data_IF_659966773008
#
_entry.id   IF_659966773008
#
_cell.length_a   1.000
_cell.length_b   1.000
_cell.length_c   1.000
_cell.angle_alpha   90.00
_cell.angle_beta   90.00
_cell.angle_gamma   90.00
#
_symmetry.space_group_name_H-M   'P 1'
#
loop_
_entity.id
_entity.type
_entity.pdbx_description
1 polymer ?
#
# COMPACT_ATOMS: atom_id res chain seq x y z
N UNK A 1 41.12 13.03 12.30
CA UNK A 1 39.62 12.37 13.86
C UNK A 1 39.79 10.92 14.04
N UNK A 2 39.73 10.47 15.59
CA UNK A 2 39.81 9.58 15.75
C UNK A 2 38.05 8.69 15.94
N UNK A 3 37.93 7.42 15.81
CA UNK A 3 36.54 7.27 15.36
C UNK A 3 37.00 5.40 16.45
N UNK A 4 36.67 6.46 17.46
CA UNK A 4 36.56 4.98 18.95
C UNK A 4 35.37 4.94 19.64
N UNK A 5 34.87 3.99 20.10
CA UNK A 5 33.89 3.61 20.56
C UNK A 5 33.39 4.65 21.81
N UNK A 6 34.38 5.06 22.34
CA UNK A 6 34.23 5.95 23.73
C UNK A 6 34.06 7.55 23.11
N UNK A 7 34.62 7.85 22.33
CA UNK A 7 34.43 9.33 21.73
C UNK A 7 33.35 9.42 21.60
N UNK A 8 32.65 8.04 20.40
CA UNK A 8 31.23 8.31 20.10
C UNK A 8 30.39 8.25 21.02
N UNK A 9 30.40 7.33 21.55
CA UNK A 9 29.69 7.18 23.10
C UNK A 9 29.28 8.43 24.04
N UNK A 10 30.73 9.18 23.78
CA UNK A 10 30.34 10.27 24.78
C UNK A 10 29.63 11.44 23.86
N UNK A 11 29.84 11.60 22.45
CA UNK A 11 29.29 12.39 21.48
C UNK A 11 27.66 12.14 21.88
N UNK A 12 27.40 10.80 21.66
CA UNK A 12 25.74 10.60 21.84
C UNK A 12 25.14 11.08 22.74
N UNK A 13 26.05 10.94 24.09
CA UNK A 13 25.66 11.43 25.57
C UNK A 13 25.04 13.10 25.48
N UNK A 14 26.34 13.48 25.24
CA UNK A 14 26.16 15.66 25.19
C UNK A 14 25.39 15.63 23.81
N UNK A 15 24.62 15.11 22.90
CA UNK A 15 23.88 15.48 21.68
C UNK A 15 22.34 15.30 22.80
N UNK A 16 22.14 13.88 23.17
CA UNK A 16 20.68 13.38 24.13
C UNK A 16 20.95 14.43 25.29
N UNK A 17 21.91 14.76 25.96
CA UNK A 17 21.61 15.83 27.26
C UNK A 17 21.30 16.89 26.24
N UNK A 18 21.90 17.56 25.83
CA UNK A 18 21.50 18.63 24.69
C UNK A 18 20.42 19.07 24.17
N UNK A 19 19.51 17.67 23.66
CA UNK A 19 18.63 17.87 22.89
C UNK A 19 18.32 18.73 22.06
N UNK A 20 19.01 19.03 20.77
CA UNK A 20 19.15 20.34 20.00
C UNK A 20 18.28 19.96 18.89
N UNK A 21 17.00 20.52 19.34
CA UNK A 21 16.20 20.57 17.99
C UNK A 21 16.52 19.96 16.24
N UNK A 22 17.06 20.66 16.23
CA UNK A 22 17.66 20.69 14.73
C UNK A 22 18.51 19.49 14.47
N UNK A 23 19.14 18.92 15.77
CA UNK A 23 19.72 17.60 15.42
C UNK A 23 19.71 16.17 16.10
N UNK A 24 18.24 16.62 16.97
CA UNK A 24 17.40 15.60 17.07
C UNK A 24 16.07 16.01 18.00
N UNK A 25 15.39 15.75 17.01
CA UNK A 25 13.94 16.30 16.82
C UNK A 25 12.92 15.39 17.43
N UNK A 26 12.16 15.60 18.48
CA UNK A 26 11.12 14.69 18.73
C UNK A 26 10.16 14.20 17.93
N UNK A 27 10.09 12.93 17.89
CA UNK A 27 8.87 12.44 16.86
C UNK A 27 8.08 12.07 18.24
N UNK A 28 6.32 12.61 17.87
CA UNK A 28 5.10 12.41 18.66
C UNK A 28 5.19 10.73 18.01
N UNK A 29 4.33 10.00 19.15
CA UNK A 29 3.94 8.69 18.95
C UNK A 29 2.86 8.96 18.37
N UNK A 30 2.21 7.73 17.33
CA UNK A 30 0.93 8.35 16.79
C UNK A 30 -0.08 7.84 18.28
N UNK A 31 -1.57 8.05 18.46
CA UNK A 31 -2.22 7.55 18.82
C UNK A 31 -3.08 6.36 18.09
N UNK A 32 -3.83 5.71 19.29
CA UNK A 32 -4.19 4.42 18.53
C UNK A 32 -4.85 4.58 16.98
N UNK A 33 -6.25 5.32 17.24
CA UNK A 33 -6.51 5.59 15.79
C UNK A 33 -5.65 5.93 14.74
N UNK A 34 -4.48 6.69 14.95
CA UNK A 34 -3.59 7.20 13.59
C UNK A 34 -2.59 5.49 13.51
N UNK A 35 -2.50 4.51 14.37
CA UNK A 35 -1.94 4.06 14.30
C UNK A 35 -2.61 2.91 13.47
N UNK A 36 -4.11 2.62 13.78
CA UNK A 36 -4.97 1.54 13.13
C UNK A 36 -4.95 2.40 11.58
N UNK A 37 -5.29 3.43 11.47
CA UNK A 37 -5.00 3.70 10.00
C UNK A 37 -3.93 3.81 9.22
N UNK A 38 -2.84 4.09 10.02
CA UNK A 38 -1.77 2.97 9.23
C UNK A 38 -1.68 1.97 8.61
N UNK A 39 -1.69 1.32 9.51
CA UNK A 39 -2.04 -0.09 9.34
C UNK A 39 -2.95 -0.49 8.18
N UNK A 40 -4.67 0.17 8.21
CA UNK A 40 -5.03 -0.33 7.20
C UNK A 40 -4.62 0.43 5.86
N UNK A 41 -3.55 1.45 5.88
CA UNK A 41 -2.91 1.67 4.28
C UNK A 41 -2.33 0.83 3.94
N UNK A 42 -1.20 0.57 5.02
CA UNK A 42 -0.31 -0.73 4.82
C UNK A 42 -0.86 -2.03 4.49
N UNK A 43 -2.14 -2.29 4.87
CA UNK A 43 -3.21 -3.67 4.46
C UNK A 43 -3.05 -3.71 3.05
N UNK A 44 -4.00 -2.05 2.65
CA UNK A 44 -4.69 -2.13 1.27
C UNK A 44 -3.06 -2.10 0.22
N UNK A 45 -2.26 -1.49 0.57
CA UNK A 45 -0.75 -1.50 -0.04
C UNK A 45 -0.68 -3.38 -0.43
N UNK A 46 -0.22 -3.81 0.75
CA UNK A 46 0.01 -5.47 0.50
C UNK A 46 -0.93 -5.95 -0.48
N UNK A 47 -2.45 -5.68 -0.48
CA UNK A 47 -3.23 -6.80 -1.38
C UNK A 47 -3.05 -6.18 -2.62
N UNK A 48 -3.13 -4.74 -2.69
CA UNK A 48 -2.48 -3.91 -3.89
C UNK A 48 -1.42 -4.69 -4.60
N UNK A 49 -0.22 -5.02 -4.09
CA UNK A 49 1.19 -5.68 -4.78
C UNK A 49 0.80 -7.16 -4.81
N UNK A 50 -0.06 -7.96 -4.35
CA UNK A 50 -0.53 -9.69 -4.51
C UNK A 50 -1.36 -9.20 -5.78
N UNK A 51 -2.47 -8.49 -5.83
CA UNK A 51 -2.76 -8.33 -7.33
C UNK A 51 -2.27 -8.01 -8.17
N UNK A 52 -1.63 -7.29 -8.15
CA UNK A 52 -0.73 -7.26 -9.69
C UNK A 52 0.74 -8.28 -9.52
N UNK A 53 1.01 -9.11 -8.47
CA UNK A 53 2.00 -10.69 -8.63
C UNK A 53 0.87 -11.59 -9.35
N UNK A 54 -0.25 -11.55 -8.60
CA UNK A 54 -0.88 -12.40 -9.74
C UNK A 54 -1.37 -12.46 -11.21
N UNK A 55 -1.50 -11.16 -11.36
CA UNK A 55 -1.88 -10.49 -12.77
C UNK A 55 -0.55 -11.02 -14.02
N UNK A 56 0.64 -10.72 -13.15
CA UNK A 56 2.36 -11.18 -13.97
C UNK A 56 2.31 -12.41 -13.84
N UNK A 57 1.49 -13.01 -12.62
CA UNK A 57 1.90 -14.87 -13.00
C UNK A 57 1.01 -15.48 -14.05
N UNK A 58 -0.08 -14.60 -14.27
CA UNK A 58 -0.99 -15.45 -15.23
C UNK A 58 -0.42 -14.93 -16.38
N UNK A 59 0.07 -13.24 -16.87
CA UNK A 59 0.52 -13.33 -17.75
C UNK A 59 1.85 -14.08 -18.63
N UNK A 60 2.59 -14.33 -17.79
CA UNK A 60 3.52 -15.31 -17.81
C UNK A 60 3.53 -16.87 -18.02
N UNK A 61 2.47 -16.79 -17.53
CA UNK A 61 1.86 -18.34 -18.09
C UNK A 61 1.23 -18.39 -19.51
N UNK A 62 0.16 -17.16 -19.52
CA UNK A 62 0.03 -16.83 -21.36
C UNK A 62 1.25 -16.71 -22.38
N UNK A 63 2.49 -16.21 -21.80
CA UNK A 63 3.95 -16.09 -22.44
C UNK A 63 4.36 -17.15 -23.01
N UNK A 64 4.82 -18.42 -22.20
CA UNK A 64 4.67 -19.55 -21.80
C UNK A 64 4.18 -20.60 -22.90
N UNK A 65 2.75 -20.53 -23.20
CA UNK A 65 1.90 -21.02 -23.41
C UNK A 65 2.23 -20.57 -25.12
N UNK A 66 2.97 -19.56 -25.69
CA UNK A 66 3.23 -18.90 -27.04
C UNK A 66 1.81 -18.05 -27.32
N UNK A 67 1.10 -17.68 -26.24
CA UNK A 67 -0.12 -16.39 -26.58
C UNK A 67 0.53 -15.04 -26.32
N UNK A 68 1.49 -14.55 -26.69
CA UNK A 68 2.04 -13.58 -26.56
C UNK A 68 0.64 -12.00 -26.91
N UNK A 69 0.07 -11.68 -28.05
CA UNK A 69 -1.09 -11.16 -27.65
C UNK A 69 -1.87 -11.19 -27.21
N UNK A 70 -1.72 -11.53 -25.61
CA UNK A 70 -2.37 -11.44 -24.31
C UNK A 70 -1.58 -10.19 -23.77
N UNK A 71 -1.65 -9.16 -23.76
CA UNK A 71 -1.22 -8.29 -23.02
C UNK A 71 -1.95 -8.12 -21.49
N UNK A 72 -0.90 -7.45 -20.31
CA UNK A 72 -0.90 -6.92 -19.33
C UNK A 72 -3.54 -6.26 -19.41
N UNK A 73 -3.58 -5.43 -20.64
CA UNK A 73 -4.71 -4.83 -20.25
C UNK A 73 -5.91 -6.04 -20.72
N UNK A 74 -5.69 -7.29 -21.10
CA UNK A 74 -6.64 -8.24 -21.26
C UNK A 74 -6.70 -8.26 -19.74
N UNK A 75 -6.18 -8.36 -18.93
CA UNK A 75 -6.19 -9.15 -17.50
C UNK A 75 -6.04 -8.02 -16.44
N UNK A 76 -6.67 -7.25 -16.71
CA UNK A 76 -7.70 -5.97 -15.30
C UNK A 76 -8.49 -6.42 -15.32
N UNK A 77 -9.68 -6.88 -15.85
CA UNK A 77 -10.64 -7.36 -15.41
C UNK A 77 -11.13 -8.51 -15.34
N UNK A 78 -11.94 -9.13 -14.19
CA UNK A 78 -12.62 -10.44 -14.03
C UNK A 78 -12.91 -11.49 -15.32
N UNK A 79 -13.97 -10.68 -15.88
CA UNK A 79 -14.81 -11.10 -17.24
C UNK A 79 -13.40 -11.26 -18.44
N UNK A 80 -12.38 -10.18 -18.18
CA UNK A 80 -11.66 -10.27 -19.69
C UNK A 80 -10.38 -11.61 -19.39
N UNK A 81 -9.91 -11.79 -17.82
CA UNK A 81 -9.12 -12.84 -17.40
C UNK A 81 -9.99 -13.90 -17.63
N UNK A 82 -10.86 -14.34 -17.22
CA UNK A 82 -11.70 -15.73 -16.92
C UNK A 82 -11.81 -15.92 -18.78
N UNK A 83 -12.42 -14.93 -19.66
CA UNK A 83 -12.40 -14.92 -21.19
C UNK A 83 -10.78 -15.56 -21.62
N UNK A 84 -9.96 -14.89 -21.49
CA UNK A 84 -8.33 -15.41 -21.49
C UNK A 84 -8.00 -16.58 -21.30
N UNK A 85 -8.39 -17.08 -20.00
CA UNK A 85 -7.90 -18.43 -19.22
C UNK A 85 -8.27 -19.22 -20.15
N UNK A 86 -9.81 -19.24 -21.11
CA UNK A 86 -10.38 -20.66 -21.97
C UNK A 86 -9.38 -20.45 -23.11
N UNK A 87 -9.01 -19.50 -23.72
CA UNK A 87 -7.72 -20.18 -24.58
C UNK A 87 -6.44 -20.75 -24.46
N UNK A 88 -6.13 -21.43 -23.35
CA UNK A 88 -5.12 -21.95 -22.53
C UNK A 88 -5.36 -23.91 -22.94
N UNK A 89 -4.12 -24.45 -23.02
CA UNK A 89 -4.27 -25.61 -23.22
C UNK A 89 -4.55 -26.28 -21.86
N UNK A 90 -4.91 -27.39 -21.91
CA UNK A 90 -5.13 -28.03 -20.56
C UNK A 90 -4.15 -28.12 -19.84
N UNK A 91 -2.96 -28.52 -20.34
CA UNK A 91 -1.72 -28.29 -19.44
C UNK A 91 -1.39 -27.08 -18.45
N UNK A 92 -1.77 -25.93 -19.28
CA UNK A 92 -2.05 -24.28 -18.70
C UNK A 92 -2.75 -23.97 -17.77
N UNK A 93 -3.94 -24.34 -18.36
CA UNK A 93 -5.54 -24.02 -17.83
C UNK A 93 -5.94 -24.56 -16.28
N UNK A 94 -5.18 -25.27 -15.47
CA UNK A 94 -5.26 -25.86 -14.20
C UNK A 94 -4.95 -24.94 -13.56
N UNK A 95 -3.73 -24.54 -13.84
CA UNK A 95 -2.68 -23.45 -13.18
C UNK A 95 -3.67 -22.12 -13.26
N UNK A 96 -3.59 -21.61 -14.66
CA UNK A 96 -4.54 -20.53 -14.73
C UNK A 96 -5.64 -20.32 -13.75
N UNK A 97 -6.51 -21.41 -13.66
CA UNK A 97 -7.90 -21.31 -12.54
C UNK A 97 -7.35 -21.38 -11.39
N UNK A 98 -6.32 -21.95 -10.98
CA UNK A 98 -5.89 -21.58 -9.69
C UNK A 98 -5.55 -20.06 -9.34
N UNK A 99 -5.05 -19.58 -10.15
CA UNK A 99 -4.72 -18.41 -9.81
C UNK A 99 -6.08 -17.22 -10.11
N UNK A 100 -6.60 -17.35 -10.69
CA UNK A 100 -7.75 -16.86 -10.99
C UNK A 100 -8.57 -17.11 -9.19
N UNK A 101 -9.00 -18.14 -9.02
CA UNK A 101 -9.27 -18.07 -7.60
C UNK A 101 -8.27 -17.44 -7.06
N UNK A 102 -7.69 -16.77 -6.94
CA UNK A 102 -6.19 -16.88 -5.75
C UNK A 102 -6.80 -14.74 -6.05
N UNK A 103 -6.61 -14.54 -7.24
CA UNK A 103 -7.05 -13.19 -7.73
C UNK A 103 -8.29 -12.96 -6.99
N UNK A 104 -9.25 -14.03 -7.16
CA UNK A 104 -10.66 -13.66 -6.77
C UNK A 104 -10.83 -13.21 -5.32
N UNK A 105 -10.10 -13.77 -4.45
CA UNK A 105 -10.89 -13.62 -3.03
C UNK A 105 -9.03 -12.07 -2.76
N UNK A 106 -8.18 -11.95 -3.26
CA UNK A 106 -7.18 -10.90 -2.78
C UNK A 106 -8.52 -9.41 -3.62
N UNK A 107 -9.13 -9.68 -4.44
CA UNK A 107 -10.35 -8.60 -4.86
C UNK A 107 -11.25 -8.51 -4.24
N UNK A 108 -11.82 -9.27 -3.22
CA UNK A 108 -12.65 -9.09 -2.74
C UNK A 108 -11.83 -8.78 -1.41
N UNK A 109 -11.30 -8.76 -1.10
CA UNK A 109 -10.13 -8.30 0.36
C UNK A 109 -10.10 -6.96 0.26
N UNK A 110 -9.83 -6.68 -1.19
CA UNK A 110 -9.11 -5.44 -1.26
C UNK A 110 -10.60 -3.95 -0.94
N UNK A 111 -11.73 -5.07 -1.76
CA UNK A 111 -12.69 -4.39 -1.62
C UNK A 111 -13.45 -4.03 0.13
N UNK A 112 -13.11 -5.17 0.39
CA UNK A 112 -13.36 -4.87 2.09
C UNK A 112 -12.88 -3.67 2.77
N UNK A 113 -11.36 -3.82 2.49
CA UNK A 113 -10.31 -2.64 2.76
C UNK A 113 -10.87 -1.26 2.12
N UNK A 114 -11.38 -0.91 1.14
CA UNK A 114 -11.81 -0.43 0.66
C UNK A 114 -12.72 0.54 1.48
N UNK A 115 -14.06 -0.31 1.55
CA UNK A 115 -15.06 -0.35 2.47
C UNK A 115 -14.66 0.70 3.80
N UNK A 116 -13.52 -0.19 4.41
CA UNK A 116 -13.47 0.57 6.01
C UNK A 116 -12.51 1.78 5.63
N UNK A 117 -11.82 2.12 5.24
CA UNK A 117 -11.15 3.26 4.56
C UNK A 117 -12.26 4.19 4.13
N UNK A 118 -13.05 4.07 3.31
CA UNK A 118 -14.50 5.07 3.20
C UNK A 118 -14.83 5.13 4.47
N UNK A 119 -14.93 4.43 5.69
CA UNK A 119 -15.85 4.69 6.95
C UNK A 119 -14.77 5.22 7.65
N UNK A 120 -13.32 4.86 8.06
CA UNK A 120 -12.31 5.68 8.63
C UNK A 120 -12.35 7.17 8.47
N UNK A 121 -12.73 7.33 6.87
CA UNK A 121 -12.96 8.85 6.30
C UNK A 121 -13.65 9.21 6.48
N UNK A 122 -14.78 9.07 6.74
CA UNK A 122 -16.38 9.64 7.06
C UNK A 122 -15.98 10.44 9.14
N UNK A 123 -15.25 9.98 9.59
CA UNK A 123 -15.09 10.71 10.82
C UNK A 123 -13.96 11.67 10.65
N UNK A 124 -13.73 12.14 9.65
CA UNK A 124 -12.56 13.31 9.56
C UNK A 124 -13.20 14.21 8.30
N UNK A 125 -14.64 14.20 7.60
CA UNK A 125 -14.92 14.86 5.99
C UNK A 125 -14.65 16.18 5.43
N UNK A 126 -14.85 17.19 6.42
CA UNK A 126 -13.86 18.28 6.32
C UNK A 126 -12.92 18.45 5.45
N UNK A 127 -11.84 17.85 6.61
CA UNK A 127 -10.36 17.62 6.53
C UNK A 127 -10.01 16.83 4.94
N UNK A 128 -10.56 15.65 5.26
CA UNK A 128 -11.00 14.89 3.55
C UNK A 128 -11.38 15.50 2.59
N UNK A 129 -12.20 16.25 2.63
CA UNK A 129 -12.82 17.02 1.76
C UNK A 129 -11.64 18.37 1.15
N UNK A 130 -11.28 18.95 1.86
CA UNK A 130 -9.88 20.02 1.76
C UNK A 130 -8.96 19.07 1.04
N UNK A 131 -8.27 18.31 1.92
CA UNK A 131 -7.46 17.47 0.73
C UNK A 131 -7.70 16.60 -0.70
N UNK A 132 -8.88 15.90 -0.44
CA UNK A 132 -9.08 15.44 -1.82
C UNK A 132 -9.32 16.95 -2.86
N UNK A 133 -9.64 18.17 -2.53
CA UNK A 133 -9.96 19.02 -3.59
C UNK A 133 -8.75 18.89 -4.51
N UNK A 134 -6.70 18.79 -3.95
CA UNK A 134 -6.11 18.50 -4.49
C UNK A 134 -5.75 17.57 -5.71
N UNK A 135 -5.57 18.01 -6.83
CA UNK A 135 -5.77 17.36 -7.86
C UNK A 135 -4.07 15.80 -7.84
N UNK A 136 -5.06 14.70 -7.69
CA UNK A 136 -4.30 13.52 -7.71
C UNK A 136 -3.82 13.12 -5.98
N UNK A 137 -5.06 13.56 -5.07
CA UNK A 137 -5.22 12.90 -4.13
C UNK A 137 -6.65 12.11 -3.64
N UNK A 138 -6.12 11.19 -4.07
CA UNK A 138 -7.92 10.11 -3.53
C UNK A 138 -8.14 9.62 -1.95
N UNK A 139 -9.12 8.63 -1.84
CA UNK A 139 -9.30 8.23 -0.39
C UNK A 139 -7.75 7.27 -0.01
N UNK A 140 -7.29 6.74 -0.35
CA UNK A 140 -6.46 6.24 -0.10
C UNK A 140 -5.05 6.96 0.13
N UNK A 141 -4.65 7.81 -0.25
CA UNK A 141 -3.67 8.97 -0.77
C UNK A 141 -4.37 9.71 0.99
N UNK A 142 -5.66 10.05 0.91
CA UNK A 142 -6.11 11.17 2.14
C UNK A 142 -5.94 10.28 3.52
N UNK A 143 -6.46 9.17 3.43
CA UNK A 143 -5.93 8.37 4.83
C UNK A 143 -4.56 8.78 5.25
N UNK A 144 -4.06 7.88 4.19
CA UNK A 144 -2.62 8.48 4.63
C UNK A 144 -1.85 9.47 5.40
N UNK A 145 -2.00 11.23 4.34
CA UNK A 145 -2.12 11.72 4.94
C UNK A 145 -2.67 11.95 6.38
N UNK A 146 -3.63 11.61 6.31
CA UNK A 146 -4.49 12.08 7.84
C UNK A 146 -3.81 11.47 8.87
N UNK A 147 -3.73 10.04 8.61
CA UNK A 147 -2.80 9.49 9.88
C UNK A 147 -1.28 9.47 10.50
N UNK A 148 -0.37 10.28 9.24
CA UNK A 148 0.86 10.53 9.37
C UNK A 148 0.76 12.06 9.57
N UNK A 149 -0.20 13.01 9.35
CA UNK A 149 0.21 14.39 9.58
C UNK A 149 -1.03 14.33 10.78
N UNK A 150 -1.85 14.09 11.05
CA UNK A 150 -2.96 14.18 12.28
C UNK A 150 -3.64 15.48 12.02
N UNK A 151 -3.21 16.61 13.22
CA UNK A 151 -3.90 17.79 13.37
C UNK A 151 -3.39 18.44 12.82
N UNK A 152 -1.84 18.43 12.15
CA UNK A 152 -1.02 19.24 11.50
C UNK A 152 -0.35 20.47 12.46
N UNK A 153 -0.63 21.01 13.69
CA UNK A 153 -0.44 21.48 14.47
C UNK A 153 1.41 21.09 14.73
N UNK A 154 1.80 20.08 14.73
CA UNK A 154 3.43 19.45 14.70
C UNK A 154 3.76 20.48 13.38
N UNK A 155 3.49 21.18 12.80
CA UNK A 155 4.43 21.70 11.81
C UNK A 155 3.84 23.33 11.43
N UNK A 156 3.63 24.03 12.56
CA UNK A 156 2.97 24.95 12.90
C UNK A 156 4.02 25.71 13.56
#
# INVERSE_FOLDING_TARGET
MKKTDKEDSLKIARLIQRHPIEELPTVPIPNDEEEDNRRLCSEHENWTKQLTQGKNRLHSLFTQAGLTQITKKHLRTKVSREASVTLLSDRYKKEAERILKVLDLVELNLKLIEEEIQEALKKNKAYVQTIMSMPGIGMITSLAIMSYMGDCKRFS
#
